data_IF_399501707131
#
_entry.id   IF_399501707131
#
_cell.length_a   1.000
_cell.length_b   1.000
_cell.length_c   1.000
_cell.angle_alpha   90.00
_cell.angle_beta   90.00
_cell.angle_gamma   90.00
#
_symmetry.space_group_name_H-M   'P 1'
#
loop_
_entity.id
_entity.type
_entity.pdbx_description
1 polymer ?
#
# COMPACT_ATOMS: atom_id res chain seq x y z
N UNK A 1 -45.98 -5.83 -47.22
CA UNK A 1 -44.88 -5.75 -47.31
C UNK A 1 -43.63 -4.51 -46.92
N UNK A 2 -43.22 -4.64 -45.26
CA UNK A 2 -42.93 -3.93 -45.09
C UNK A 2 -41.75 -4.25 -43.91
N UNK A 3 -40.33 -4.45 -44.48
CA UNK A 3 -38.68 -5.88 -43.73
C UNK A 3 -38.72 -4.70 -42.05
N UNK A 4 -38.70 -4.94 -41.47
CA UNK A 4 -38.02 -5.07 -40.18
C UNK A 4 -36.96 -5.79 -39.99
N UNK A 5 -35.80 -4.71 -39.93
CA UNK A 5 -34.53 -4.86 -39.79
C UNK A 5 -33.83 -5.25 -37.90
N UNK A 6 -33.66 -6.62 -38.24
CA UNK A 6 -32.73 -6.79 -36.82
C UNK A 6 -31.54 -5.96 -36.43
N UNK A 7 -31.57 -5.49 -35.48
CA UNK A 7 -30.49 -4.84 -35.23
C UNK A 7 -29.95 -5.82 -34.28
N UNK A 8 -28.52 -6.55 -34.76
CA UNK A 8 -28.20 -7.09 -33.85
C UNK A 8 -26.93 -6.72 -32.41
N UNK A 9 -27.40 -5.90 -31.15
CA UNK A 9 -26.56 -5.23 -30.71
C UNK A 9 -25.50 -6.47 -30.13
N UNK A 10 -24.27 -6.28 -30.70
CA UNK A 10 -23.48 -6.86 -30.16
C UNK A 10 -22.82 -6.77 -28.75
N UNK A 11 -22.85 -7.43 -27.46
CA UNK A 11 -22.66 -7.45 -26.44
C UNK A 11 -21.20 -7.58 -26.09
N UNK A 12 -20.34 -6.61 -26.57
CA UNK A 12 -18.65 -6.94 -26.13
C UNK A 12 -18.78 -6.86 -24.97
N UNK A 13 -18.11 -8.03 -24.52
CA UNK A 13 -17.79 -9.02 -23.80
C UNK A 13 -16.43 -8.05 -23.34
N UNK A 14 -16.94 -7.08 -21.87
CA UNK A 14 -15.64 -6.71 -20.80
C UNK A 14 -14.63 -7.99 -20.53
N UNK A 15 -13.14 -7.92 -21.25
CA UNK A 15 -12.82 -9.13 -21.04
C UNK A 15 -12.08 -8.71 -19.09
N UNK A 16 -12.00 -9.78 -18.92
CA UNK A 16 -11.24 -9.86 -17.40
C UNK A 16 -10.01 -9.29 -17.53
N UNK A 17 -10.03 -7.76 -17.08
CA UNK A 17 -8.66 -7.06 -16.73
C UNK A 17 -7.70 -8.08 -15.94
N UNK A 18 -7.26 -9.22 -16.45
CA UNK A 18 -6.22 -9.62 -15.99
C UNK A 18 -4.61 -8.72 -15.20
N UNK A 19 -4.43 -8.29 -14.52
CA UNK A 19 -3.02 -7.70 -14.41
C UNK A 19 -2.07 -8.00 -15.43
N UNK A 20 -1.31 -7.59 -15.80
CA UNK A 20 -0.47 -7.23 -16.78
C UNK A 20 0.43 -8.24 -16.64
N UNK A 21 0.67 -9.12 -17.50
CA UNK A 21 2.06 -10.42 -16.82
C UNK A 21 3.47 -9.72 -16.46
N UNK A 22 3.90 -10.23 -15.71
CA UNK A 22 5.18 -9.82 -14.89
C UNK A 22 6.31 -9.80 -15.53
N UNK A 23 7.22 -9.34 -16.20
CA UNK A 23 8.40 -9.64 -16.86
C UNK A 23 9.40 -10.63 -15.89
N UNK A 24 9.82 -11.49 -16.88
CA UNK A 24 10.73 -12.18 -16.85
C UNK A 24 11.60 -11.61 -15.59
N UNK A 25 12.76 -12.62 -14.58
CA UNK A 25 13.90 -12.10 -14.11
C UNK A 25 14.67 -11.72 -15.31
N UNK A 26 15.55 -10.30 -14.46
CA UNK A 26 16.82 -9.73 -15.55
C UNK A 26 17.64 -10.83 -14.99
N UNK A 27 18.24 -11.48 -16.20
CA UNK A 27 19.62 -12.34 -16.02
C UNK A 27 20.88 -11.28 -15.68
N UNK A 28 21.16 -10.90 -14.75
CA UNK A 28 22.00 -9.66 -14.59
C UNK A 28 23.72 -10.09 -15.43
N UNK A 29 23.77 -10.72 -15.65
CA UNK A 29 24.69 -10.98 -16.74
C UNK A 29 25.00 -10.98 -17.65
N UNK A 30 23.47 -10.51 -18.40
CA UNK A 30 23.31 -10.35 -20.04
C UNK A 30 23.31 -9.23 -20.35
N UNK A 31 23.04 -7.79 -19.27
CA UNK A 31 22.52 -6.52 -19.54
C UNK A 31 23.23 -5.27 -19.83
N UNK A 32 23.84 -4.67 -20.91
CA UNK A 32 24.41 -3.41 -20.92
C UNK A 32 24.20 -2.80 -19.44
N UNK A 33 25.13 -2.87 -18.83
CA UNK A 33 25.31 -1.28 -17.43
C UNK A 33 24.92 -0.03 -17.87
N UNK A 34 23.81 0.47 -17.44
CA UNK A 34 23.68 1.88 -17.09
C UNK A 34 24.12 2.72 -16.13
N UNK A 35 24.73 3.90 -16.73
CA UNK A 35 25.21 5.06 -15.26
C UNK A 35 24.13 5.33 -15.05
N UNK A 36 24.28 6.09 -14.14
CA UNK A 36 23.44 6.92 -13.39
C UNK A 36 22.66 7.52 -13.74
N UNK A 37 22.74 8.74 -14.87
CA UNK A 37 22.26 9.63 -15.50
C UNK A 37 21.35 9.04 -16.53
N UNK A 38 22.10 7.80 -17.10
CA UNK A 38 21.14 6.77 -18.27
C UNK A 38 20.01 6.16 -17.08
N UNK A 39 20.15 5.45 -16.36
CA UNK A 39 19.08 5.22 -15.73
C UNK A 39 17.87 5.69 -14.91
N UNK A 40 18.44 6.99 -14.45
CA UNK A 40 17.39 8.16 -13.98
C UNK A 40 16.73 8.55 -15.70
N UNK A 41 17.49 8.55 -16.38
CA UNK A 41 16.65 9.10 -17.83
C UNK A 41 15.24 8.04 -17.96
N UNK A 42 16.16 6.42 -18.68
CA UNK A 42 14.93 5.11 -18.84
C UNK A 42 14.20 5.24 -17.51
N UNK A 43 14.29 5.53 -16.40
CA UNK A 43 13.80 5.02 -15.27
C UNK A 43 11.69 6.04 -15.79
N UNK A 44 12.14 7.13 -15.75
CA UNK A 44 11.56 8.43 -16.10
C UNK A 44 11.02 8.53 -17.59
N UNK A 45 11.61 8.12 -18.82
CA UNK A 45 10.68 7.45 -20.08
C UNK A 45 9.87 6.05 -19.87
N UNK A 46 10.60 5.39 -19.26
CA UNK A 46 9.41 3.86 -19.13
C UNK A 46 8.71 4.49 -17.95
N UNK A 47 8.60 5.07 -16.75
CA UNK A 47 7.55 5.37 -16.23
C UNK A 47 6.52 6.21 -16.90
N UNK A 48 6.98 7.18 -17.62
CA UNK A 48 6.00 7.85 -18.43
C UNK A 48 4.93 7.10 -19.50
N UNK A 49 5.83 6.33 -20.25
CA UNK A 49 5.11 4.94 -21.18
C UNK A 49 4.45 4.15 -20.38
N UNK A 50 4.59 3.71 -19.20
CA UNK A 50 4.15 3.12 -18.34
C UNK A 50 2.44 3.35 -17.98
N UNK A 51 2.83 4.95 -17.46
CA UNK A 51 1.38 5.77 -16.93
C UNK A 51 0.71 6.03 -18.30
N UNK A 52 1.40 6.23 -18.99
CA UNK A 52 0.15 6.12 -20.35
C UNK A 52 -1.06 4.92 -20.66
N UNK A 53 0.13 3.71 -20.57
CA UNK A 53 -0.72 2.57 -20.90
C UNK A 53 -1.40 2.09 -19.97
N UNK A 54 -1.08 2.21 -18.72
CA UNK A 54 -2.56 2.09 -17.16
C UNK A 54 -3.64 2.75 -17.57
N UNK A 55 -2.58 4.24 -17.74
CA UNK A 55 -3.94 5.17 -17.96
C UNK A 55 -4.52 5.04 -18.84
N UNK A 56 -4.80 4.49 -20.14
CA UNK A 56 -5.84 4.12 -21.27
C UNK A 56 -6.42 2.98 -20.71
N UNK A 57 -5.61 1.80 -20.25
CA UNK A 57 -6.18 0.55 -19.92
C UNK A 57 -7.20 0.49 -18.50
N UNK A 58 -7.35 1.53 -17.88
CA UNK A 58 -7.77 2.15 -16.36
C UNK A 58 -9.04 2.85 -16.32
N UNK A 59 -8.79 4.14 -17.54
CA UNK A 59 -9.86 4.85 -17.52
C UNK A 59 -11.34 4.33 -17.70
N UNK A 60 -11.49 3.66 -18.63
CA UNK A 60 -12.99 3.03 -18.37
C UNK A 60 -13.32 2.62 -16.85
N UNK A 61 -12.54 2.02 -15.89
CA UNK A 61 -12.90 1.06 -14.71
C UNK A 61 -12.91 2.25 -14.17
N UNK A 62 -12.01 3.80 -14.04
CA UNK A 62 -12.45 4.73 -13.25
C UNK A 62 -13.46 5.60 -13.24
N UNK A 63 -13.90 5.91 -14.78
CA UNK A 63 -15.22 6.29 -15.15
C UNK A 63 -16.58 5.32 -14.47
N UNK A 64 -16.47 4.13 -14.48
CA UNK A 64 -17.50 3.40 -13.62
C UNK A 64 -17.15 3.68 -12.39
N UNK A 65 -16.07 4.04 -11.95
CA UNK A 65 -15.99 4.00 -10.81
C UNK A 65 -15.68 2.47 -9.68
N UNK A 66 -15.06 1.54 -10.57
CA UNK A 66 -14.90 0.43 -10.23
C UNK A 66 -13.73 -0.24 -10.51
N UNK A 67 -13.32 -1.77 -9.64
CA UNK A 67 -12.34 -2.32 -10.27
C UNK A 67 -12.26 -3.32 -9.79
N UNK A 68 -11.99 -5.02 -11.46
CA UNK A 68 -12.73 -6.04 -10.89
C UNK A 68 -10.88 -6.65 -10.85
N UNK A 69 -10.73 -7.84 -10.31
CA UNK A 69 -10.12 -8.60 -10.12
C UNK A 69 -10.67 -10.06 -9.75
N UNK A 70 -10.58 -11.06 -10.96
CA UNK A 70 -11.42 -12.55 -10.55
C UNK A 70 -12.69 -12.22 -10.39
N UNK A 71 -13.06 -12.58 -9.39
CA UNK A 71 -14.97 -12.82 -8.94
C UNK A 71 -15.12 -11.36 -8.13
N UNK A 72 -14.03 -10.36 -7.46
CA UNK A 72 -14.01 -9.64 -6.62
C UNK A 72 -14.33 -8.36 -7.56
N UNK A 73 -15.07 -7.21 -6.71
CA UNK A 73 -15.47 -6.01 -7.14
C UNK A 73 -15.07 -4.93 -6.79
N UNK A 74 -14.38 -4.03 -6.74
CA UNK A 74 -13.86 -3.06 -5.27
C UNK A 74 -14.79 -1.52 -6.34
N UNK A 75 -15.86 -1.33 -5.51
CA UNK A 75 -16.81 -0.28 -6.23
C UNK A 75 -15.88 1.04 -4.99
N UNK A 76 -16.50 2.04 -5.56
CA UNK A 76 -15.70 2.92 -4.31
C UNK A 76 -16.58 4.84 -4.99
N UNK A 77 -16.89 5.79 -4.07
CA UNK A 77 -17.27 6.97 -4.41
C UNK A 77 -16.25 8.55 -3.86
N UNK A 78 -16.15 9.23 -4.98
CA UNK A 78 -15.17 9.89 -4.71
C UNK A 78 -15.75 11.48 -4.73
N UNK A 79 -14.56 12.24 -3.79
CA UNK A 79 -15.03 13.67 -3.86
C UNK A 79 -13.32 14.49 -3.95
N UNK A 80 -13.04 15.28 -4.92
CA UNK A 80 -11.95 16.22 -4.76
C UNK A 80 -11.96 17.78 -4.26
N UNK A 81 -10.84 18.04 -3.62
CA UNK A 81 -10.57 19.04 -2.74
C UNK A 81 -9.26 19.75 -3.23
N UNK A 82 -9.71 21.00 -3.31
CA UNK A 82 -8.55 22.19 -3.75
C UNK A 82 -7.73 22.03 -5.10
N UNK A 83 -6.94 22.59 -5.31
CA UNK A 83 -6.49 22.77 -6.78
C UNK A 83 -5.35 22.21 -7.23
N UNK A 84 -4.51 20.90 -6.24
CA UNK A 84 -3.15 20.58 -6.23
C UNK A 84 -3.27 20.09 -7.70
N UNK A 85 -2.15 20.53 -8.77
CA UNK A 85 -1.80 20.20 -10.04
C UNK A 85 -1.85 18.43 -10.34
N UNK A 86 -1.76 17.95 -11.23
CA UNK A 86 -1.53 16.80 -11.55
C UNK A 86 0.13 16.42 -11.69
N UNK A 87 -0.21 15.25 -10.98
CA UNK A 87 0.86 14.61 -10.09
C UNK A 87 1.33 15.05 -8.46
N UNK A 88 0.67 15.70 -8.14
CA UNK A 88 0.56 16.43 -6.38
C UNK A 88 -0.52 16.42 -6.24
N UNK A 89 -1.55 15.61 -6.41
CA UNK A 89 -2.76 15.52 -5.62
C UNK A 89 -2.49 14.02 -4.56
N UNK A 90 -3.07 14.30 -3.33
CA UNK A 90 -3.03 13.57 -2.54
C UNK A 90 -4.45 12.35 -2.76
N UNK A 91 -4.35 11.14 -2.07
CA UNK A 91 -5.25 10.25 -2.17
C UNK A 91 -5.77 9.89 -1.07
N UNK A 92 -7.40 10.05 -0.59
CA UNK A 92 -7.28 9.43 0.83
C UNK A 92 -8.46 8.48 0.87
N UNK A 93 -7.93 6.77 1.13
CA UNK A 93 -8.90 5.79 1.14
C UNK A 93 -9.74 5.55 2.55
N UNK A 94 -10.71 5.93 2.27
CA UNK A 94 -11.71 6.14 3.72
C UNK A 94 -12.31 4.87 3.68
N UNK A 95 -12.46 3.61 4.23
CA UNK A 95 -12.78 2.41 4.35
C UNK A 95 -14.08 2.57 5.57
N UNK A 96 -15.44 2.16 5.06
CA UNK A 96 -16.95 2.00 5.72
C UNK A 96 -16.59 0.88 6.90
N UNK A 97 -17.50 1.32 7.76
CA UNK A 97 -17.73 0.61 8.97
C UNK A 97 -18.96 -0.85 8.58
N UNK A 98 -19.71 -1.56 9.40
CA UNK A 98 -20.48 -2.83 9.23
C UNK A 98 -19.55 -4.42 8.84
N UNK A 99 -19.42 -5.16 8.26
CA UNK A 99 -19.03 -6.54 7.48
C UNK A 99 -20.79 -7.33 8.68
N UNK A 100 -20.41 -8.36 8.21
CA UNK A 100 -21.38 -9.55 8.77
C UNK A 100 -22.88 -9.03 8.79
N UNK A 101 -23.29 -8.39 8.11
CA UNK A 101 -24.62 -7.77 7.89
C UNK A 101 -25.10 -8.07 6.46
N UNK A 102 -26.69 -7.66 6.37
CA UNK A 102 -26.92 -7.00 4.61
C UNK A 102 -26.59 -6.35 4.17
N UNK A 103 -25.98 -6.82 2.47
CA UNK A 103 -25.64 -5.91 1.46
C UNK A 103 -26.35 -4.34 1.84
N UNK A 104 -27.39 -3.79 2.07
CA UNK A 104 -28.12 -2.46 2.30
C UNK A 104 -27.68 -2.42 3.56
N UNK A 105 -27.28 -2.55 4.26
CA UNK A 105 -26.86 -2.02 5.55
C UNK A 105 -25.20 -1.84 5.38
N UNK A 106 -24.45 -2.60 4.69
CA UNK A 106 -23.02 -2.12 4.52
C UNK A 106 -22.90 -0.99 3.31
N UNK A 107 -23.99 -0.87 2.39
CA UNK A 107 -23.95 0.33 1.60
C UNK A 107 -24.23 1.28 2.06
N UNK A 108 -25.50 1.33 2.97
CA UNK A 108 -25.69 2.74 3.95
C UNK A 108 -24.28 2.82 4.74
N UNK A 109 -23.55 2.41 5.38
CA UNK A 109 -22.45 2.50 6.15
C UNK A 109 -20.96 3.50 4.63
N UNK A 110 -21.24 2.53 3.51
CA UNK A 110 -20.46 3.34 2.53
C UNK A 110 -20.99 4.43 2.55
N UNK A 111 -22.29 4.94 2.07
CA UNK A 111 -22.97 6.33 1.89
C UNK A 111 -22.33 7.17 3.00
N UNK A 112 -22.20 6.58 4.35
CA UNK A 112 -22.20 7.99 5.19
C UNK A 112 -20.29 7.93 5.06
N UNK A 113 -19.54 7.13 4.97
CA UNK A 113 -18.09 7.01 4.87
C UNK A 113 -17.70 8.39 3.91
N UNK A 114 -18.35 8.03 2.69
CA UNK A 114 -17.95 9.34 2.00
C UNK A 114 -18.43 10.73 1.94
N UNK A 115 -19.01 11.06 2.91
CA UNK A 115 -19.48 12.37 3.77
C UNK A 115 -18.34 12.38 5.13
N UNK A 116 -17.95 11.78 5.42
CA UNK A 116 -17.58 11.55 6.65
C UNK A 116 -16.22 12.87 7.03
N UNK A 117 -15.15 12.71 6.23
CA UNK A 117 -14.04 13.76 6.11
C UNK A 117 -14.06 14.85 4.89
N UNK A 118 -12.83 15.71 5.13
CA UNK A 118 -13.14 16.85 4.38
C UNK A 118 -11.24 17.06 4.56
N UNK A 119 -10.33 16.70 3.62
CA UNK A 119 -9.21 17.06 3.52
C UNK A 119 -9.11 18.20 2.96
N UNK A 120 -7.78 19.14 3.42
CA UNK A 120 -7.71 20.16 2.54
C UNK A 120 -7.25 20.34 0.98
N UNK A 121 -6.62 19.26 0.86
CA UNK A 121 -6.51 18.79 -0.99
C UNK A 121 -7.08 17.50 -0.87
N UNK A 122 -6.67 16.98 -2.65
CA UNK A 122 -6.63 15.67 -2.99
C UNK A 122 -7.79 15.19 -3.60
N UNK A 123 -8.03 13.93 -3.51
CA UNK A 123 -8.86 13.04 -3.75
C UNK A 123 -9.55 12.33 -2.48
N UNK A 124 -10.50 12.80 -1.86
CA UNK A 124 -10.90 11.87 -1.09
C UNK A 124 -12.02 10.88 -1.15
N UNK A 125 -11.63 9.55 -1.10
CA UNK A 125 -12.39 8.00 -1.89
C UNK A 125 -12.93 7.23 -0.77
N UNK A 126 -14.13 6.83 -0.94
CA UNK A 126 -14.66 5.88 0.02
C UNK A 126 -14.62 4.34 -1.22
N UNK A 127 -13.91 3.65 -1.13
CA UNK A 127 -14.43 2.20 -1.73
C UNK A 127 -15.54 1.27 -0.76
N UNK A 128 -15.96 0.61 -1.31
CA UNK A 128 -17.18 -0.59 -0.92
C UNK A 128 -16.93 -1.81 -0.83
N UNK A 129 -16.61 -2.38 0.33
CA UNK A 129 -15.69 -3.69 0.55
C UNK A 129 -16.11 -4.92 -1.04
N UNK A 130 -15.20 -5.57 -1.32
CA UNK A 130 -16.34 -6.30 -2.31
C UNK A 130 -17.33 -7.54 -1.68
N UNK A 131 -16.78 -7.77 -0.12
CA UNK A 131 -17.77 -8.96 0.40
C UNK A 131 -18.61 -8.17 1.51
N UNK A 132 -19.61 -8.91 2.10
CA UNK A 132 -20.15 -8.53 3.58
C UNK A 132 -20.05 -9.19 4.62
N UNK A 133 -18.92 -10.24 4.60
CA UNK A 133 -18.17 -10.85 5.68
C UNK A 133 -18.12 -9.82 6.86
N UNK A 134 -17.57 -11.02 7.96
CA UNK A 134 -17.04 -9.93 9.34
C UNK A 134 -15.80 -9.40 9.07
N UNK A 135 -15.15 -9.85 8.13
CA UNK A 135 -13.69 -9.44 7.99
C UNK A 135 -13.73 -8.78 6.46
N UNK A 136 -14.46 -8.49 5.94
CA UNK A 136 -14.20 -7.56 4.98
C UNK A 136 -13.39 -6.69 3.97
N UNK A 137 -12.44 -6.13 5.00
CA UNK A 137 -10.91 -5.44 4.32
C UNK A 137 -9.85 -6.02 4.86
N UNK A 138 -10.12 -7.45 5.51
CA UNK A 138 -9.07 -8.13 5.86
C UNK A 138 -8.76 -9.16 4.92
N UNK A 139 -9.72 -9.80 3.70
CA UNK A 139 -9.47 -11.05 2.61
C UNK A 139 -8.59 -10.85 2.02
N UNK A 140 -7.59 -11.74 1.32
CA UNK A 140 -6.39 -11.48 0.65
C UNK A 140 -6.93 -10.68 -0.78
N UNK A 141 -8.11 -10.26 -1.42
CA UNK A 141 -7.96 -9.50 -2.52
C UNK A 141 -8.01 -8.28 -2.33
N UNK A 142 -8.34 -8.03 -0.97
CA UNK A 142 -8.31 -6.09 -0.52
C UNK A 142 -6.98 -5.34 -1.15
N UNK A 143 -5.36 -6.11 -0.98
CA UNK A 143 -4.81 -5.61 -1.28
C UNK A 143 -4.22 -5.25 -2.54
N UNK A 144 -4.62 -6.92 -3.32
CA UNK A 144 -4.41 -6.26 -5.16
C UNK A 144 -5.17 -5.29 -5.75
N UNK A 145 -6.58 -5.18 -5.16
CA UNK A 145 -7.78 -4.08 -5.44
C UNK A 145 -7.23 -2.83 -5.35
N UNK A 146 -6.87 -2.88 -3.72
CA UNK A 146 -5.78 -1.26 -3.01
C UNK A 146 -4.81 -1.02 -3.79
N UNK A 147 -3.88 -2.00 -4.59
CA UNK A 147 -2.77 -1.82 -5.43
C UNK A 147 -3.32 -0.73 -6.88
N UNK A 148 -4.04 -1.83 -7.13
CA UNK A 148 -4.45 -1.38 -8.99
C UNK A 148 -5.50 -0.46 -8.40
N UNK A 149 -6.12 0.00 -7.77
CA UNK A 149 -6.62 1.87 -7.37
C UNK A 149 -5.58 2.68 -7.07
N UNK A 150 -4.86 2.54 -6.38
CA UNK A 150 -3.70 3.45 -6.34
C UNK A 150 -3.11 3.82 -7.45
N UNK A 151 -2.41 2.64 -8.58
CA UNK A 151 -1.92 3.02 -9.18
C UNK A 151 -2.79 3.63 -10.45
N UNK A 152 -4.37 3.11 -10.23
CA UNK A 152 -4.84 3.80 -11.26
C UNK A 152 -5.53 4.99 -11.46
N UNK A 153 -5.26 5.97 -9.55
CA UNK A 153 -5.31 7.19 -9.60
C UNK A 153 -4.01 7.80 -9.93
N UNK A 154 -3.10 7.17 -9.54
CA UNK A 154 -1.98 7.67 -9.98
C UNK A 154 -1.65 7.81 -11.73
N UNK A 155 -2.38 7.11 -12.16
CA UNK A 155 -2.07 6.83 -13.60
C UNK A 155 -2.78 8.30 -14.53
N UNK A 156 -4.41 8.14 -13.74
CA UNK A 156 -5.04 9.28 -14.30
C UNK A 156 -5.95 10.28 -13.78
N UNK A 157 -5.62 10.07 -12.33
CA UNK A 157 -6.30 11.33 -11.84
C UNK A 157 -4.93 12.28 -10.88
N UNK A 158 -3.55 11.93 -11.17
CA UNK A 158 -2.68 12.80 -10.86
C UNK A 158 -2.39 12.54 -9.18
N UNK A 159 -2.67 11.52 -8.55
CA UNK A 159 -2.24 11.24 -7.34
C UNK A 159 -0.48 11.40 -7.31
N UNK A 160 0.16 12.04 -6.37
CA UNK A 160 1.31 11.74 -6.10
C UNK A 160 1.58 10.40 -5.05
N UNK A 161 2.13 9.14 -5.81
CA UNK A 161 2.71 7.98 -5.02
C UNK A 161 2.63 8.31 -3.21
N UNK A 162 4.00 9.24 -3.17
CA UNK A 162 4.06 9.53 -1.70
C UNK A 162 2.97 10.13 -1.01
N UNK A 163 1.83 10.19 -1.38
CA UNK A 163 0.69 11.18 -0.64
C UNK A 163 -0.50 10.35 -0.71
N UNK A 164 -0.57 9.56 -0.47
CA UNK A 164 -1.41 8.26 -0.49
C UNK A 164 -1.53 7.98 1.53
N UNK A 165 -2.85 7.68 1.41
CA UNK A 165 -3.17 7.90 3.04
C UNK A 165 -4.48 6.63 3.46
N UNK A 166 -4.58 6.39 4.00
CA UNK A 166 -5.44 4.85 4.70
C UNK A 166 -5.89 5.50 5.76
N UNK A 167 -7.59 5.32 5.91
CA UNK A 167 -8.17 5.99 7.35
C UNK A 167 -9.38 4.47 6.79
N UNK A 168 -10.03 4.88 8.08
CA UNK A 168 -10.87 3.59 8.25
C UNK A 168 -11.80 3.80 9.60
N UNK A 169 -13.34 3.85 9.75
CA UNK A 169 -14.20 3.61 11.09
C UNK A 169 -14.47 2.24 11.18
N UNK A 170 -14.80 1.93 12.46
CA UNK A 170 -15.74 0.89 13.09
C UNK A 170 -14.82 -0.14 12.05
N UNK A 171 -15.44 -1.40 11.91
CA UNK A 171 -14.97 -2.31 10.41
C UNK A 171 -13.82 -1.74 9.64
N UNK A 172 -13.80 -0.31 8.99
CA UNK A 172 -13.19 0.09 8.38
C UNK A 172 -11.92 0.45 9.29
N UNK A 173 -12.08 0.47 10.85
CA UNK A 173 -10.81 0.64 11.07
C UNK A 173 -10.19 -0.60 11.85
N UNK A 174 -11.20 -1.66 11.65
CA UNK A 174 -10.32 -3.17 11.72
C UNK A 174 -9.17 -3.44 10.66
N UNK A 175 -9.79 -2.84 9.12
CA UNK A 175 -9.25 -2.99 7.79
C UNK A 175 -7.91 -2.20 8.19
N UNK A 176 -8.14 -1.38 8.69
CA UNK A 176 -6.72 -0.13 8.88
C UNK A 176 -5.73 -1.31 9.52
N UNK A 177 -6.24 -2.17 10.86
CA UNK A 177 -5.02 -2.60 11.65
C UNK A 177 -4.41 -3.50 10.62
N UNK A 178 -5.40 -4.18 10.07
CA UNK A 178 -4.96 -5.48 9.33
C UNK A 178 -4.23 -4.62 7.51
N UNK A 179 -4.46 -3.93 6.84
CA UNK A 179 -3.90 -3.20 5.70
C UNK A 179 -2.93 -2.55 5.72
N UNK A 180 -3.06 -1.36 6.90
CA UNK A 180 -1.62 -0.90 7.31
C UNK A 180 0.03 -1.53 7.39
N UNK A 181 0.00 -2.77 7.68
CA UNK A 181 1.52 -3.10 7.97
C UNK A 181 1.78 -3.43 7.03
N UNK A 182 0.84 -4.44 6.31
CA UNK A 182 1.00 -5.20 5.10
C UNK A 182 1.17 -4.73 3.78
N UNK A 183 0.75 -3.26 3.77
CA UNK A 183 0.71 -1.97 2.64
C UNK A 183 1.61 -0.76 3.14
N UNK A 184 2.44 -0.93 4.37
CA UNK A 184 2.82 0.05 4.59
C UNK A 184 4.22 1.04 3.55
N UNK A 185 4.31 0.85 2.86
CA UNK A 185 5.20 0.79 2.07
C UNK A 185 4.45 1.91 0.33
N UNK A 186 3.11 1.52 0.50
CA UNK A 186 2.58 2.26 -0.03
C UNK A 186 1.30 3.49 0.77
N UNK A 187 2.02 3.60 1.29
CA UNK A 187 1.01 4.81 2.67
C UNK A 187 2.08 5.75 2.98
N UNK A 188 1.29 7.15 3.04
CA UNK A 188 2.06 8.21 3.86
C UNK A 188 1.95 8.30 5.49
N UNK A 189 0.39 8.16 5.42
CA UNK A 189 0.15 7.40 6.67
C UNK A 189 -0.93 6.87 7.05
N UNK A 190 -1.84 6.08 8.51
CA UNK A 190 -2.48 5.10 8.76
C UNK A 190 -3.10 5.83 10.03
N UNK A 191 -4.96 6.11 9.34
CA UNK A 191 -5.69 6.28 10.90
C UNK A 191 -6.66 5.13 11.06
N UNK A 192 -6.85 4.47 12.57
CA UNK A 192 -7.32 3.91 12.76
C UNK A 192 -8.58 4.52 13.84
N UNK A 193 -9.83 4.36 13.60
CA UNK A 193 -11.07 5.08 13.86
C UNK A 193 -12.16 3.87 14.16
N UNK A 194 -12.22 3.98 15.60
CA UNK A 194 -13.31 2.74 15.96
C UNK A 194 -13.02 1.90 15.69
N UNK A 195 -11.77 1.05 15.57
CA UNK A 195 -11.76 -0.07 15.49
C UNK A 195 -11.22 -1.51 16.58
N UNK A 196 -11.02 -2.68 15.99
CA UNK A 196 -10.74 -3.95 16.74
C UNK A 196 -9.10 -4.20 16.33
N UNK A 197 -8.59 -4.63 17.03
CA UNK A 197 -6.95 -4.76 16.73
C UNK A 197 -6.98 -6.08 15.65
N UNK A 198 -8.08 -6.99 15.96
CA UNK A 198 -8.09 -8.38 16.09
C UNK A 198 -6.68 -8.80 16.61
N UNK A 199 -5.71 -10.03 16.08
CA UNK A 199 -4.25 -10.25 15.35
C UNK A 199 -3.48 -9.61 15.08
N UNK A 200 -3.88 -7.98 14.63
CA UNK A 200 -2.68 -7.32 13.81
C UNK A 200 -1.51 -7.22 14.47
N UNK A 201 -0.32 -7.28 14.32
CA UNK A 201 1.01 -7.31 14.29
C UNK A 201 1.55 -5.86 14.07
N UNK A 202 1.78 -5.10 15.26
CA UNK A 202 2.27 -3.53 14.92
C UNK A 202 3.50 -3.22 14.08
N UNK A 203 4.51 -4.46 13.84
CA UNK A 203 5.92 -4.88 13.41
C UNK A 203 5.91 -3.81 12.36
N UNK A 204 4.74 -4.05 11.23
CA UNK A 204 4.93 -3.67 10.06
C UNK A 204 4.97 -2.20 9.87
N UNK A 205 4.25 -1.24 10.51
CA UNK A 205 4.29 -0.30 10.70
C UNK A 205 5.55 0.69 10.76
N UNK A 206 6.51 0.25 11.42
CA UNK A 206 8.22 0.69 11.26
C UNK A 206 8.17 2.46 10.85
N UNK A 207 7.70 2.14 9.33
CA UNK A 207 8.01 3.56 8.63
C UNK A 207 6.92 4.03 8.04
N UNK A 208 5.55 3.75 8.88
CA UNK A 208 4.17 4.14 8.36
C UNK A 208 3.97 4.71 9.58
N UNK A 209 3.20 6.24 9.67
CA UNK A 209 2.95 7.17 10.69
C UNK A 209 1.56 6.60 11.07
N UNK A 210 1.22 6.34 12.14
CA UNK A 210 -0.29 5.61 12.62
C UNK A 210 -0.92 5.90 13.75
N UNK A 211 -2.41 6.27 13.06
CA UNK A 211 -3.28 7.03 14.37
C UNK A 211 -3.86 5.97 14.83
N UNK A 212 -4.41 5.89 15.92
CA UNK A 212 -5.39 5.54 16.95
C UNK A 212 -6.40 6.58 17.20
N UNK A 213 -7.55 6.48 17.12
CA UNK A 213 -8.96 6.92 17.40
C UNK A 213 -9.76 6.02 18.21
N UNK A 214 -10.05 6.85 19.17
CA UNK A 214 -10.89 5.48 19.91
C UNK A 214 -12.01 6.38 21.05
N UNK A 215 -13.11 6.09 20.92
CA UNK A 215 -14.31 6.41 21.91
C UNK A 215 -14.11 5.26 23.52
N UNK A 216 -13.49 6.23 24.52
CA UNK A 216 -13.40 5.75 25.68
C UNK A 216 -14.23 4.89 26.57
N UNK A 217 -15.77 4.85 25.93
CA UNK A 217 -16.86 4.23 26.58
C UNK A 217 -17.25 2.91 24.95
N UNK A 218 -16.32 3.29 23.91
CA UNK A 218 -16.35 2.11 23.20
C UNK A 218 -16.22 0.71 23.56
N UNK A 219 -16.43 0.02 24.38
CA UNK A 219 -16.23 -1.01 25.24
C UNK A 219 -16.76 -2.26 24.55
N UNK A 220 -17.39 -2.20 23.12
CA UNK A 220 -17.87 -3.45 22.88
C UNK A 220 -16.01 -4.13 21.96
N UNK A 221 -16.42 -5.61 22.35
CA UNK A 221 -15.20 -6.68 22.46
C UNK A 221 -13.69 -5.95 22.91
N UNK A 222 -13.82 -4.94 23.76
CA UNK A 222 -12.96 -4.46 24.39
C UNK A 222 -12.18 -3.49 23.36
N UNK A 223 -12.81 -3.00 22.47
CA UNK A 223 -11.60 -2.33 21.25
C UNK A 223 -11.05 -1.20 22.23
N UNK A 224 -11.76 -0.66 23.40
CA UNK A 224 -11.47 0.86 23.84
C UNK A 224 -9.67 0.44 24.76
N UNK A 225 -10.08 -0.86 25.24
CA UNK A 225 -8.94 -1.33 26.55
C UNK A 225 -7.72 -1.79 25.28
N UNK A 226 -7.86 -2.56 24.01
CA UNK A 226 -7.14 -2.54 23.44
C UNK A 226 -6.09 -1.50 22.70
N UNK A 227 -7.07 -0.39 22.28
CA UNK A 227 -6.43 0.60 21.91
C UNK A 227 -5.53 1.08 22.55
N UNK A 228 -5.71 1.14 24.12
CA UNK A 228 -5.03 1.90 25.42
C UNK A 228 -3.79 0.33 25.22
N UNK A 229 -3.85 -0.61 24.81
CA UNK A 229 -2.65 -1.32 25.11
C UNK A 229 -1.74 -1.54 23.57
N UNK A 230 -2.53 -1.25 22.44
CA UNK A 230 -1.78 -1.10 21.25
C UNK A 230 -1.23 0.33 21.62
N UNK A 231 -1.70 1.32 22.16
CA UNK A 231 -0.90 2.75 22.22
C UNK A 231 0.79 2.64 23.02
N UNK A 232 0.74 1.75 24.27
CA UNK A 232 1.15 1.28 24.63
C UNK A 232 2.63 0.46 24.19
N UNK A 233 1.97 -0.16 23.06
CA UNK A 233 2.79 -1.35 22.20
C UNK A 233 3.88 -0.10 21.44
N UNK A 234 2.85 0.94 20.74
CA UNK A 234 3.97 1.63 19.96
C UNK A 234 4.62 2.61 20.62
N UNK A 235 4.69 3.32 21.70
CA UNK A 235 4.96 3.75 22.60
C UNK A 235 6.99 3.00 22.66
N UNK A 236 5.95 2.09 23.43
CA UNK A 236 8.06 0.85 23.20
C UNK A 236 8.41 0.14 22.37
N UNK A 237 7.82 0.24 21.19
CA UNK A 237 8.60 0.18 19.59
C UNK A 237 8.97 1.51 19.57
N UNK A 238 8.83 2.66 19.66
CA UNK A 238 9.24 4.20 19.09
C UNK A 238 10.37 4.32 20.36
N UNK A 239 10.10 4.40 21.54
CA UNK A 239 11.35 4.34 22.51
C UNK A 239 12.65 3.56 22.01
N UNK A 240 12.19 1.98 21.17
CA UNK A 240 13.39 1.31 21.37
C UNK A 240 14.04 1.76 19.81
N UNK A 241 13.35 2.21 19.04
CA UNK A 241 13.48 2.65 17.57
C UNK A 241 13.21 4.16 17.47
N UNK A 242 13.85 5.16 17.78
CA UNK A 242 13.07 6.65 18.13
C UNK A 242 13.17 7.11 16.30
N UNK A 243 13.52 6.51 15.35
CA UNK A 243 12.88 7.30 14.05
C UNK A 243 12.29 6.38 13.56
N UNK A 244 11.39 5.23 14.14
CA UNK A 244 10.31 4.39 13.51
C UNK A 244 8.88 4.37 14.33
N UNK A 245 8.00 3.59 14.03
CA UNK A 245 6.46 3.91 14.53
C UNK A 245 5.85 4.96 14.98
N UNK A 246 6.36 5.78 14.30
CA UNK A 246 5.57 7.20 14.54
C UNK A 246 4.16 7.16 14.57
N UNK A 247 3.05 7.55 15.64
CA UNK A 247 1.96 7.80 16.15
C UNK A 247 1.34 8.75 16.87
N UNK A 248 0.23 9.12 16.83
CA UNK A 248 -0.71 9.86 17.49
C UNK A 248 -1.73 8.89 18.19
N UNK A 249 -2.07 8.92 19.66
CA UNK A 249 -3.19 8.13 19.94
C UNK A 249 -4.17 9.02 20.78
N UNK A 250 -5.44 8.55 20.84
CA UNK A 250 -6.24 9.11 21.39
C UNK A 250 -7.65 8.75 21.70
N UNK A 251 -7.43 8.24 23.00
CA UNK A 251 -8.90 8.03 23.62
C UNK A 251 -9.73 8.84 24.43
N UNK A 252 -11.14 9.24 23.51
CA UNK A 252 -11.77 10.49 24.19
C UNK A 252 -12.81 10.07 25.11
N UNK A 253 -12.36 10.83 26.51
CA UNK A 253 -13.20 10.34 27.65
C UNK A 253 -14.67 10.69 27.39
N UNK A 254 -15.62 9.16 27.57
CA UNK A 254 -17.19 8.56 28.15
C UNK A 254 -17.95 9.27 26.48
N UNK A 255 -16.84 9.20 25.78
CA UNK A 255 -17.40 8.89 24.10
C UNK A 255 -17.61 7.27 23.52
N UNK A 256 -19.03 7.09 23.11
CA UNK A 256 -18.76 5.70 22.90
C UNK A 256 -18.42 5.42 21.34
N UNK A 257 -18.85 4.37 20.53
CA UNK A 257 -18.59 3.82 19.62
C UNK A 257 -18.58 5.04 18.21
N UNK A 258 -19.44 5.96 18.04
CA UNK A 258 -19.39 7.30 17.45
C UNK A 258 -19.01 8.75 18.62
N UNK A 259 -17.49 8.78 17.81
CA UNK A 259 -16.86 9.93 18.41
C UNK A 259 -17.16 11.56 18.28
N UNK A 260 -18.57 11.63 17.58
CA UNK A 260 -18.68 12.76 17.51
C UNK A 260 -17.98 13.69 16.43
N UNK A 261 -17.30 12.80 15.64
CA UNK A 261 -16.24 13.21 14.44
C UNK A 261 -14.94 14.17 15.03
N UNK A 262 -14.50 13.82 16.62
CA UNK A 262 -13.39 14.06 17.00
C UNK A 262 -11.93 13.53 16.38
N UNK A 263 -12.33 12.59 16.07
CA UNK A 263 -11.49 11.53 15.41
C UNK A 263 -11.32 12.65 14.18
N UNK A 264 -11.37 13.82 13.21
CA UNK A 264 -10.93 14.23 12.15
C UNK A 264 -10.04 15.04 12.28
N UNK A 265 -9.24 14.97 13.23
CA UNK A 265 -8.17 15.37 13.92
C UNK A 265 -6.96 15.05 13.42
N UNK A 266 -6.89 13.51 13.04
CA UNK A 266 -6.08 12.76 12.28
C UNK A 266 -6.03 13.17 10.73
N UNK A 267 -6.93 14.01 10.40
CA UNK A 267 -6.82 13.85 8.59
C UNK A 267 -5.37 15.22 8.74
N UNK A 268 -5.45 15.96 9.05
CA UNK A 268 -4.69 17.30 9.04
C UNK A 268 -3.35 16.79 9.98
N UNK A 269 -2.98 15.60 10.79
CA UNK A 269 -2.09 14.85 11.34
C UNK A 269 -1.37 14.47 10.02
N UNK A 270 -2.40 13.23 9.58
CA UNK A 270 -2.14 12.60 8.55
C UNK A 270 -1.18 13.61 7.25
N UNK A 271 -1.95 14.27 6.98
CA UNK A 271 -1.47 15.26 6.09
C UNK A 271 0.10 16.04 6.14
N UNK A 272 0.40 16.24 7.64
CA UNK A 272 1.69 16.19 7.70
C UNK A 272 2.85 15.40 7.19
N UNK A 273 2.49 14.24 6.51
CA UNK A 273 3.41 13.48 6.49
C UNK A 273 3.51 12.95 4.69
N UNK A 274 4.90 12.56 3.96
CA UNK A 274 5.13 12.07 2.98
C UNK A 274 5.58 10.57 2.99
N UNK A 275 4.96 9.71 2.25
CA UNK A 275 5.83 8.62 2.28
C UNK A 275 7.27 8.48 1.98
N UNK A 276 8.06 7.56 2.58
CA UNK A 276 9.94 7.44 2.24
C UNK A 276 9.71 6.63 1.15
N UNK A 277 10.01 6.07 0.10
CA UNK A 277 9.97 4.66 -0.56
C UNK A 277 11.39 3.90 -0.24
N UNK A 278 12.77 4.64 0.30
CA UNK A 278 13.43 4.26 0.04
C UNK A 278 14.30 4.27 1.82
N UNK A 279 13.60 3.86 3.22
CA UNK A 279 13.46 3.99 4.12
C UNK A 279 14.88 3.18 4.29
N UNK A 280 15.97 3.30 5.13
CA UNK A 280 17.30 2.70 5.44
C UNK A 280 16.76 1.54 6.40
N UNK A 281 15.82 1.56 7.10
CA UNK A 281 15.76 0.72 7.81
C UNK A 281 14.07 0.32 7.92
N UNK A 282 13.61 -1.38 7.39
CA UNK A 282 12.47 -1.92 7.25
C UNK A 282 12.18 -3.11 8.06
N UNK A 283 10.72 -3.17 8.96
CA UNK A 283 10.77 -4.28 9.91
C UNK A 283 9.29 -5.28 8.91
N UNK A 284 9.78 -6.24 8.04
CA UNK A 284 8.86 -6.60 7.26
C UNK A 284 8.19 -8.17 8.21
N UNK A 285 7.02 -8.02 8.29
CA UNK A 285 6.30 -9.32 9.25
C UNK A 285 4.93 -9.76 8.05
N UNK A 286 4.89 -10.52 8.25
CA UNK A 286 4.41 -11.39 7.61
C UNK A 286 2.95 -11.83 8.12
N UNK A 287 1.63 -11.62 7.59
CA UNK A 287 0.31 -11.67 8.18
C UNK A 287 -0.16 -13.31 7.59
N UNK A 288 -1.21 -13.52 8.15
CA UNK A 288 -2.37 -14.89 6.76
C UNK A 288 -2.14 -14.26 5.96
N UNK A 289 -2.74 -13.18 5.78
CA UNK A 289 -2.81 -12.43 3.96
C UNK A 289 -1.00 -12.49 3.86
N UNK A 290 -0.40 -13.02 2.97
CA UNK A 290 1.10 -12.79 2.86
C UNK A 290 0.92 -12.05 1.39
N UNK A 291 2.19 -11.27 1.56
CA UNK A 291 3.11 -10.07 0.30
C UNK A 291 4.23 -10.79 0.05
N UNK A 292 4.60 -10.40 -1.77
CA UNK A 292 5.96 -10.89 -1.77
C UNK A 292 6.72 -9.61 -2.17
N UNK A 293 6.54 -8.49 -1.80
CA UNK A 293 7.19 -7.11 -1.76
C UNK A 293 7.00 -6.59 -0.76
N UNK A 294 7.48 -5.59 0.12
CA UNK A 294 7.67 -4.87 1.13
C UNK A 294 9.23 -3.91 1.00
N UNK A 295 8.99 -2.56 0.38
CA UNK A 295 9.50 -1.65 0.19
C UNK A 295 10.57 -2.53 -1.03
N UNK A 296 11.85 -2.18 -0.51
CA UNK A 296 13.15 -2.73 -1.40
C UNK A 296 13.35 -4.23 -1.27
N UNK A 297 12.30 -4.80 -0.33
CA UNK A 297 12.94 -6.45 -0.42
C UNK A 297 11.64 -7.35 -1.07
N UNK A 298 11.86 -8.57 -2.21
CA UNK A 298 10.99 -9.23 -2.56
C UNK A 298 11.10 -10.62 -2.25
N UNK A 299 10.26 -11.56 -1.86
CA UNK A 299 10.42 -12.63 -1.43
C UNK A 299 9.63 -13.59 -2.79
N UNK A 300 10.42 -14.59 -3.25
CA UNK A 300 10.00 -15.49 -4.62
C UNK A 300 8.37 -15.75 -4.39
N UNK A 301 8.43 -16.34 -5.74
CA UNK A 301 7.32 -16.90 -5.65
C UNK A 301 6.50 -18.07 -5.47
N UNK A 302 6.47 -18.98 -4.24
CA UNK A 302 6.20 -20.11 -4.08
C UNK A 302 6.55 -20.51 -2.48
N UNK A 303 5.28 -20.45 -2.14
CA UNK A 303 5.03 -21.16 -0.42
C UNK A 303 5.61 -20.48 0.73
N UNK A 304 6.76 -19.81 1.06
CA UNK A 304 8.19 -19.72 1.70
C UNK A 304 7.73 -18.93 2.63
N UNK A 305 6.83 -17.86 2.62
CA UNK A 305 6.59 -16.83 3.48
C UNK A 305 5.09 -17.55 4.39
N UNK A 306 5.32 -17.09 5.97
CA UNK A 306 3.95 -17.66 6.43
C UNK A 306 3.67 -16.59 7.68
N UNK A 307 2.50 -16.84 8.10
CA UNK A 307 1.82 -15.94 9.20
C UNK A 307 3.41 -16.07 10.15
N UNK A 308 3.68 -14.74 10.92
CA UNK A 308 4.75 -15.01 12.21
C UNK A 308 6.13 -14.45 11.20
N UNK A 309 6.40 -14.69 9.83
CA UNK A 309 7.71 -15.05 9.49
C UNK A 309 8.06 -13.22 9.81
N UNK A 310 9.61 -12.66 10.23
CA UNK A 310 9.49 -11.73 10.06
C UNK A 310 11.04 -11.54 9.64
N UNK A 311 10.91 -10.85 8.72
CA UNK A 311 12.69 -9.87 8.80
C UNK A 311 12.54 -8.28 8.90
N UNK A 312 14.11 -8.25 9.05
CA UNK A 312 14.40 -6.48 9.66
C UNK A 312 15.74 -6.31 9.05
N UNK A 313 15.53 -5.26 8.06
CA UNK A 313 16.63 -4.95 7.27
C UNK A 313 17.35 -3.55 7.77
N UNK A 314 18.73 -3.52 7.53
CA UNK A 314 19.25 -2.33 7.69
C UNK A 314 20.08 -2.17 6.71
N UNK A 315 20.04 -0.63 6.81
CA UNK A 315 21.52 -0.29 5.42
C UNK A 315 22.46 0.83 6.07
N UNK A 316 23.26 0.68 5.67
CA UNK A 316 24.33 1.23 6.74
C UNK A 316 25.61 1.48 5.75
N UNK A 317 26.00 2.64 5.36
CA UNK A 317 26.65 3.11 4.06
C UNK A 317 26.14 2.01 3.07
N UNK A 318 27.60 1.26 2.75
CA UNK A 318 27.21 0.43 1.06
C UNK A 318 26.45 -0.75 2.14
N UNK A 319 25.87 -1.42 3.21
CA UNK A 319 25.92 -2.33 3.87
C UNK A 319 24.55 -2.63 4.35
N UNK A 320 23.84 -3.87 3.73
CA UNK A 320 22.52 -3.99 3.86
C UNK A 320 22.81 -5.29 4.49
N UNK A 321 22.26 -5.21 5.92
CA UNK A 321 21.77 -5.93 6.88
C UNK A 321 20.44 -6.89 7.13
N UNK A 322 19.94 -8.34 6.61
CA UNK A 322 18.95 -8.76 6.71
C UNK A 322 19.49 -9.88 7.96
N UNK A 323 17.98 -9.59 8.34
CA UNK A 323 18.10 -10.84 10.28
C UNK A 323 16.52 -10.98 10.08
N UNK A 324 16.72 -12.49 10.61
CA UNK A 324 15.31 -13.05 10.93
C UNK A 324 14.57 -13.99 9.59
N UNK A 325 13.62 -14.44 9.23
CA UNK A 325 13.75 -15.27 8.20
C UNK A 325 13.19 -14.88 6.72
N UNK A 326 14.95 -14.69 6.12
CA UNK A 326 15.12 -14.60 4.58
C UNK A 326 15.01 -15.95 4.12
N UNK A 327 14.02 -16.00 3.15
CA UNK A 327 13.87 -17.10 2.42
C UNK A 327 15.42 -17.36 1.17
N UNK A 328 15.52 -18.41 1.07
CA UNK A 328 16.67 -18.41 -0.43
C UNK A 328 16.08 -17.66 -1.63
N UNK A 329 16.65 -17.05 -2.42
CA UNK A 329 16.38 -16.43 -3.98
C UNK A 329 15.67 -14.88 -3.33
N UNK A 330 15.35 -14.49 -2.05
CA UNK A 330 15.34 -13.06 -2.03
C UNK A 330 15.79 -12.10 -2.73
N UNK A 331 14.92 -11.31 -3.29
CA UNK A 331 15.23 -10.11 -4.12
C UNK A 331 15.43 -8.95 -3.27
N UNK A 332 16.82 -8.23 -3.78
CA UNK A 332 17.41 -7.03 -2.82
C UNK A 332 17.20 -5.87 -3.92
N UNK A 333 15.85 -5.21 -4.09
CA UNK A 333 15.73 -4.27 -5.36
C UNK A 333 16.72 -3.00 -4.71
N UNK A 334 17.56 -2.38 -5.38
CA UNK A 334 18.13 -1.29 -5.23
C UNK A 334 18.16 -0.04 -6.21
N UNK A 335 18.13 0.90 -6.14
CA UNK A 335 18.48 2.50 -6.38
C UNK A 335 19.60 3.49 -5.28
N UNK A 336 20.33 4.33 -6.18
CA UNK A 336 20.70 5.24 -6.03
C UNK A 336 20.23 6.08 -4.98
N UNK A 337 18.93 5.76 -4.63
CA UNK A 337 18.63 6.64 -3.38
C UNK A 337 18.81 5.89 -1.86
N UNK A 338 18.72 4.41 -2.01
CA UNK A 338 19.48 3.83 -1.21
C UNK A 338 20.81 3.65 -0.54
N UNK A 339 21.39 3.47 -1.69
CA UNK A 339 22.79 2.99 -1.73
C UNK A 339 23.67 3.83 -3.31
N UNK A 340 25.05 4.18 -3.22
CA UNK A 340 25.82 4.23 -4.33
C UNK A 340 25.89 2.82 -4.97
N UNK A 341 25.43 2.88 -5.94
CA UNK A 341 25.73 2.09 -6.62
C UNK A 341 26.68 2.11 -7.33
N UNK A 342 27.40 3.05 -8.13
CA UNK A 342 29.39 3.04 -8.49
C UNK A 342 29.85 2.72 -7.36
N UNK A 343 29.33 2.49 -6.03
CA UNK A 343 30.56 1.28 -5.45
C UNK A 343 29.82 -0.20 -5.07
N UNK A 344 31.09 -1.18 -4.63
CA UNK A 344 30.76 -2.51 -4.43
C UNK A 344 29.62 -2.05 -3.30
N UNK A 345 28.57 -2.93 -2.90
CA UNK A 345 27.35 -3.59 -2.31
C UNK A 345 28.00 -4.56 -1.36
N UNK A 346 27.22 -4.55 -0.36
CA UNK A 346 27.75 -6.18 0.69
C UNK A 346 26.10 -6.19 1.08
N UNK A 347 25.74 -7.60 0.95
CA UNK A 347 24.89 -8.06 1.49
C UNK A 347 24.63 -9.14 2.33
N UNK A 348 24.42 -9.20 3.97
CA UNK A 348 24.40 -10.08 4.58
C UNK A 348 23.38 -10.64 4.86
N UNK A 349 22.93 -12.31 5.29
CA UNK A 349 21.98 -12.55 5.90
C UNK A 349 22.55 -13.30 7.14
N UNK A 350 21.62 -12.97 8.17
CA UNK A 350 21.82 -13.56 9.93
C UNK A 350 23.47 -13.36 10.03
N UNK A 351 24.04 -12.14 10.02
CA UNK A 351 25.44 -12.22 10.20
C UNK A 351 26.70 -12.96 8.81
N UNK A 352 25.94 -13.60 7.89
CA UNK A 352 26.45 -14.04 7.21
C UNK A 352 26.86 -13.23 5.64
N UNK A 353 28.05 -13.13 5.33
CA UNK A 353 27.72 -12.27 3.86
C UNK A 353 27.14 -13.02 2.57
N UNK A 354 26.23 -12.76 2.01
CA UNK A 354 24.86 -13.51 1.41
C UNK A 354 25.47 -12.99 -0.18
N UNK A 355 25.93 -11.57 -0.31
CA UNK A 355 26.85 -10.79 -1.90
C UNK A 355 27.49 -9.99 -1.63
N UNK A 356 28.62 -9.94 -2.21
CA UNK A 356 29.59 -8.81 -2.11
C UNK A 356 29.94 -8.41 -3.45
N UNK A 357 29.79 -7.18 -4.08
CA UNK A 357 30.26 -6.64 -5.24
C UNK A 357 29.68 -5.44 -6.07
N UNK A 358 29.99 -4.89 -6.78
CA UNK A 358 29.12 -3.78 -8.06
C UNK A 358 28.18 -4.52 -8.23
N UNK A 359 26.52 -4.12 -8.07
CA UNK A 359 25.23 -4.31 -9.04
C UNK A 359 24.91 -3.32 -9.97
N UNK A 360 25.21 -3.49 -11.05
CA UNK A 360 24.84 -2.81 -11.99
C UNK A 360 23.65 -2.10 -12.48
N UNK A 361 23.62 -0.94 -12.99
CA UNK A 361 22.61 -0.58 -13.41
C UNK A 361 21.65 -0.99 -14.79
N UNK A 362 20.31 -1.70 -14.64
CA UNK A 362 19.99 -2.11 -15.66
C UNK A 362 18.27 -1.71 -16.40
N UNK A 363 17.79 -1.46 -17.84
CA UNK A 363 16.81 -1.35 -18.33
C UNK A 363 15.74 -2.60 -17.63
N UNK A 364 15.93 -3.14 -17.39
CA UNK A 364 15.29 -4.69 -17.42
C UNK A 364 15.12 -4.81 -15.66
N UNK A 365 15.82 -4.05 -14.84
CA UNK A 365 15.04 -3.97 -13.07
C UNK A 365 14.75 -2.99 -12.85
N UNK A 366 14.31 -1.45 -13.97
CA UNK A 366 13.58 -0.46 -14.00
C UNK A 366 12.47 -0.94 -14.40
N UNK A 367 12.15 -1.75 -15.78
CA UNK A 367 10.62 -2.22 -16.61
C UNK A 367 10.33 -3.49 -15.50
N UNK A 368 10.95 -3.84 -15.02
CA UNK A 368 10.19 -4.90 -13.75
C UNK A 368 9.50 -4.32 -12.05
N UNK A 369 10.35 -2.89 -12.46
CA UNK A 369 10.10 -2.23 -10.91
C UNK A 369 8.79 -1.83 -11.61
N UNK A 370 8.68 -0.83 -12.56
CA UNK A 370 7.47 -0.15 -12.79
C UNK A 370 6.11 -1.14 -13.64
N UNK A 371 6.54 -2.48 -14.02
CA UNK A 371 5.62 -3.53 -13.87
C UNK A 371 4.78 -3.77 -12.53
N UNK A 372 5.45 -4.12 -11.86
CA UNK A 372 4.78 -4.51 -10.80
C UNK A 372 4.01 -3.23 -9.62
N UNK A 373 4.75 -1.66 -10.24
CA UNK A 373 4.08 -0.83 -9.25
C UNK A 373 4.31 0.68 -9.83
N UNK A 374 3.21 1.05 -10.47
CA UNK A 374 3.40 2.25 -11.16
C UNK A 374 3.70 3.85 -9.93
N UNK A 375 4.76 3.63 -9.90
CA UNK A 375 5.59 4.43 -8.91
C UNK A 375 7.00 5.10 -9.30
N UNK A 376 6.89 6.25 -9.79
CA UNK A 376 8.40 6.69 -10.08
C UNK A 376 9.26 7.25 -9.17
N UNK A 377 8.72 7.11 -7.86
CA UNK A 377 9.66 7.10 -6.69
C UNK A 377 10.19 6.05 -6.28
N UNK A 378 9.38 4.96 -6.12
CA UNK A 378 9.78 3.85 -5.81
C UNK A 378 10.58 2.57 -6.85
N UNK A 379 10.94 3.56 -8.26
CA UNK A 379 11.79 2.54 -9.08
C UNK A 379 13.25 2.19 -8.92
N UNK A 380 13.30 0.87 -8.58
CA UNK A 380 14.91 0.25 -8.91
C UNK A 380 15.33 0.37 -10.08
N UNK A 381 16.64 0.39 -9.95
CA UNK A 381 17.02 0.14 -11.39
C UNK A 381 18.43 -0.68 -11.38
N UNK A 382 18.48 -1.65 -10.30
CA UNK A 382 19.28 -2.50 -10.15
C UNK A 382 19.08 -3.60 -8.61
N UNK A 383 19.02 -5.05 -8.99
CA UNK A 383 18.68 -5.87 -8.26
C UNK A 383 19.27 -6.95 -7.79
N UNK A 384 19.75 -7.39 -6.36
CA UNK A 384 20.59 -8.49 -5.84
C UNK A 384 19.84 -9.72 -5.65
N UNK A 385 20.00 -11.16 -6.22
CA UNK A 385 19.27 -12.08 -6.01
C UNK A 385 20.04 -12.76 -4.75
N UNK A 386 19.88 -12.93 -3.85
CA UNK A 386 20.04 -14.05 -2.86
C UNK A 386 20.32 -15.28 -2.87
N UNK A 387 21.47 -15.89 -2.34
CA UNK A 387 21.55 -17.58 -2.98
C UNK A 387 20.57 -18.45 -1.61
#
# INVERSE_FOLDING_TARGET
>A
MRETMIGLLAVAALSTSTAPARPAMPDTHAAQPLTRIAAERVAAQRGAARRAVVAAGWAPMLAARQITIGDKTLKWESRTFGTAPFGRRSLWISMHGGGNAPAAVNDRQWQNQIRLYTPAEGIYLAPRAPTDTWNLWHEGHIDPLFEALIDAQVAVNGVDPNRVYLMGYSAGGDGVWQVAPRMADRFAAAAMMAGHPNDASLLGLRNLPFAILMGGADAAYNRNTLAAEKTAELDRLHAADPGGYVHMSRIYPGLPHWMDRKDAESVPWMAGFTRNPWPKRIVWAQDDVTHKRFYWLEIPDAAAARQGDTTEAVVDGQTIALTGKVPAGTMVWLSDRLVDLDRPVRVTVNGRVAYGGKVARTAAAIDRSLAERLDGSDVATAVVKLP
#
